data_IF_974184157429
#
_entry.id   IF_974184157429
#
_cell.length_a   1.000
_cell.length_b   1.000
_cell.length_c   1.000
_cell.angle_alpha   90.00
_cell.angle_beta   90.00
_cell.angle_gamma   90.00
#
_symmetry.space_group_name_H-M   'P 1'
#
loop_
_entity.id
_entity.type
_entity.pdbx_description
1 polymer ?
#
# COMPACT_ATOMS: atom_id res chain seq x y z
N UNK A 1 -14.93 -5.18 -15.98
CA UNK A 1 -14.74 -5.08 -14.46
C UNK A 1 -15.24 -6.51 -13.33
N UNK A 2 -14.87 -6.51 -13.12
CA UNK A 2 -14.32 -8.07 -12.29
C UNK A 2 -15.99 -8.17 -11.08
N UNK A 3 -16.68 -9.21 -10.69
CA UNK A 3 -17.73 -9.01 -10.27
C UNK A 3 -17.56 -8.76 -8.89
N UNK A 4 -16.28 -9.13 -8.28
CA UNK A 4 -15.47 -8.11 -6.94
C UNK A 4 -15.92 -6.43 -6.81
N UNK A 5 -15.46 -6.48 -8.07
CA UNK A 5 -15.07 -4.51 -8.55
C UNK A 5 -16.33 -3.95 -8.46
N UNK A 6 -17.51 -4.44 -9.49
CA UNK A 6 -18.95 -4.08 -9.03
C UNK A 6 -19.68 -4.25 -7.69
N UNK A 7 -18.91 -5.07 -6.95
CA UNK A 7 -19.87 -4.96 -5.79
C UNK A 7 -19.13 -4.60 -4.25
N UNK A 8 -17.45 -3.88 -4.80
CA UNK A 8 -16.97 -2.74 -4.30
C UNK A 8 -17.38 -1.09 -4.70
N UNK A 9 -18.03 -1.30 -5.69
CA UNK A 9 -18.21 0.06 -6.67
C UNK A 9 -19.89 0.36 -5.69
N UNK A 10 -20.51 -0.84 -5.71
CA UNK A 10 -22.39 -0.52 -4.97
C UNK A 10 -21.67 -0.28 -3.52
N UNK A 11 -20.77 -0.86 -3.15
CA UNK A 11 -20.75 -0.34 -1.50
C UNK A 11 -19.86 1.12 -0.98
N UNK A 12 -19.03 1.29 -1.99
CA UNK A 12 -18.40 2.60 -1.99
C UNK A 12 -19.43 3.55 -2.47
N UNK A 13 -20.51 3.58 -3.21
CA UNK A 13 -21.84 4.37 -4.09
C UNK A 13 -23.09 4.70 -2.87
N UNK A 14 -23.08 3.44 -2.19
CA UNK A 14 -23.93 3.25 -0.90
C UNK A 14 -23.17 4.52 -0.08
N UNK A 15 -21.74 4.07 0.64
CA UNK A 15 -21.56 4.71 1.29
C UNK A 15 -21.15 6.68 1.12
N UNK A 16 -20.72 6.94 -0.30
CA UNK A 16 -21.04 8.26 -0.67
C UNK A 16 -22.10 8.85 -0.58
N UNK A 17 -22.92 8.35 -1.15
CA UNK A 17 -24.80 8.93 -1.16
C UNK A 17 -25.03 8.65 0.45
N UNK A 18 -24.20 7.83 1.16
CA UNK A 18 -24.78 8.14 2.94
C UNK A 18 -24.09 9.37 3.38
N UNK A 19 -23.30 10.03 2.94
CA UNK A 19 -22.08 10.86 2.85
C UNK A 19 -21.03 10.41 4.07
N UNK A 20 -21.06 8.82 4.23
CA UNK A 20 -19.79 8.34 5.16
C UNK A 20 -18.76 8.77 4.01
N UNK A 21 -18.42 9.33 2.87
CA UNK A 21 -17.28 9.19 2.21
C UNK A 21 -16.40 10.91 2.28
N UNK A 22 -16.98 12.02 3.15
CA UNK A 22 -17.26 13.58 3.28
C UNK A 22 -16.04 13.81 2.76
N UNK A 23 -14.99 13.25 2.89
CA UNK A 23 -13.25 13.53 2.16
C UNK A 23 -12.79 13.45 1.21
N UNK A 24 -14.09 12.39 0.08
CA UNK A 24 -13.74 12.08 -1.01
C UNK A 24 -14.64 12.76 -2.13
N UNK A 25 -13.14 13.81 -2.20
CA UNK A 25 -14.03 15.15 -3.29
C UNK A 25 -14.67 14.54 -5.00
N UNK A 26 -13.57 13.38 -5.27
CA UNK A 26 -13.65 12.87 -6.78
C UNK A 26 -13.99 11.54 -6.30
N UNK A 27 -15.28 10.44 -7.06
CA UNK A 27 -15.34 9.25 -6.59
C UNK A 27 -14.76 8.88 -7.96
N UNK A 28 -13.38 8.04 -7.51
CA UNK A 28 -12.21 7.50 -7.97
C UNK A 28 -12.91 6.34 -8.56
N UNK A 29 -13.93 5.37 -8.15
CA UNK A 29 -14.30 4.14 -8.03
C UNK A 29 -15.35 3.76 -9.35
N UNK A 30 -15.69 5.53 -9.96
CA UNK A 30 -16.49 5.46 -10.86
C UNK A 30 -15.61 5.60 -12.58
N UNK A 31 -16.31 4.48 -13.27
CA UNK A 31 -15.39 4.02 -14.42
C UNK A 31 -14.98 5.58 -15.22
N UNK A 32 -13.61 5.72 -16.06
CA UNK A 32 -13.45 6.68 -16.79
C UNK A 32 -14.14 7.07 -17.93
N UNK A 33 -13.40 7.38 -19.10
CA UNK A 33 -13.51 7.41 -20.35
C UNK A 33 -13.49 5.93 -21.12
N UNK A 34 -12.61 5.49 -20.69
CA UNK A 34 -12.08 4.15 -21.19
C UNK A 34 -12.64 3.18 -20.55
N UNK A 35 -13.74 3.27 -19.36
CA UNK A 35 -14.13 2.21 -18.89
C UNK A 35 -13.90 1.65 -17.80
N UNK A 36 -12.44 2.38 -17.33
CA UNK A 36 -11.69 1.78 -16.20
C UNK A 36 -11.93 2.49 -14.55
N UNK A 37 -11.91 1.58 -13.75
CA UNK A 37 -12.10 2.18 -12.46
C UNK A 37 -10.86 2.04 -11.30
N UNK A 38 -10.55 3.07 -11.11
CA UNK A 38 -9.27 2.85 -9.79
C UNK A 38 -9.24 2.50 -8.62
N UNK A 39 -9.73 2.12 -8.09
CA UNK A 39 -9.99 1.17 -7.33
C UNK A 39 -8.78 1.08 -5.72
N UNK A 40 -8.69 0.75 -4.98
CA UNK A 40 -8.05 0.60 -4.11
C UNK A 40 -7.70 -1.26 -4.16
N UNK A 41 -6.54 -1.23 -4.86
CA UNK A 41 -5.95 -2.36 -5.33
C UNK A 41 -4.78 -2.83 -4.75
N UNK A 42 -4.19 -4.06 -4.40
CA UNK A 42 -2.90 -4.55 -4.06
C UNK A 42 -2.93 -4.88 -2.55
N UNK A 43 -1.38 -4.66 -1.81
CA UNK A 43 -1.16 -4.88 -0.62
C UNK A 43 -0.99 -3.02 -0.02
N UNK A 44 -1.22 -2.33 -1.07
CA UNK A 44 -1.10 -0.76 0.02
C UNK A 44 -2.49 -0.17 -0.36
N UNK A 45 -3.68 -0.99 -1.10
CA UNK A 45 -4.61 -0.57 -1.62
C UNK A 45 -4.48 1.18 -2.48
N UNK A 46 -3.32 0.78 -3.71
CA UNK A 46 -3.78 1.67 -4.67
C UNK A 46 -4.24 2.45 -5.18
N UNK A 47 -5.11 3.52 -5.37
CA UNK A 47 -6.08 4.21 -5.94
C UNK A 47 -5.34 4.84 -6.47
N UNK A 48 -6.65 5.77 -7.66
CA UNK A 48 -6.69 6.86 -8.39
C UNK A 48 -5.92 6.74 -9.82
N UNK A 49 -6.26 7.28 -11.36
CA UNK A 49 -5.50 6.82 -12.23
C UNK A 49 -4.01 7.10 -12.04
N UNK A 50 -4.18 8.62 -11.32
CA UNK A 50 -2.38 9.16 -11.29
C UNK A 50 -1.59 8.12 -10.59
N UNK A 51 -2.09 7.33 -9.42
CA UNK A 51 -1.51 6.90 -8.47
C UNK A 51 -0.88 5.63 -9.47
N UNK A 52 -1.91 4.96 -10.40
CA UNK A 52 -0.99 3.46 -11.05
C UNK A 52 -0.55 3.78 -12.05
N UNK A 53 -0.36 5.34 -13.09
CA UNK A 53 0.25 6.16 -13.41
C UNK A 53 2.15 6.03 -12.98
N UNK A 54 1.59 6.59 -11.77
CA UNK A 54 3.14 6.77 -11.38
C UNK A 54 3.91 5.42 -11.01
N UNK A 55 3.10 4.52 -10.93
CA UNK A 55 3.68 2.97 -10.65
C UNK A 55 3.85 2.58 -12.00
N UNK A 56 3.15 2.41 -12.78
CA UNK A 56 3.61 1.92 -13.91
C UNK A 56 4.48 2.25 -14.49
N UNK A 57 4.94 3.46 -14.44
CA UNK A 57 6.54 4.34 -14.81
C UNK A 57 7.60 3.76 -13.41
N UNK A 58 7.31 3.61 -12.23
CA UNK A 58 8.37 2.94 -11.09
C UNK A 58 8.21 1.58 -11.66
N UNK A 59 7.42 0.79 -11.52
CA UNK A 59 7.82 -0.78 -11.93
C UNK A 59 8.19 -1.25 -13.09
N UNK A 60 7.64 -0.44 -14.29
CA UNK A 60 7.73 -0.78 -15.19
C UNK A 60 6.79 -2.28 -15.63
N UNK A 61 5.56 -2.03 -14.46
CA UNK A 61 4.28 -2.97 -15.05
C UNK A 61 3.75 -1.94 -15.41
N UNK A 62 2.61 -2.60 -16.59
CA UNK A 62 1.56 -1.26 -17.38
C UNK A 62 0.02 -1.63 -15.99
N UNK A 63 -0.07 -0.53 -15.19
CA UNK A 63 -1.22 -1.20 -14.50
C UNK A 63 -2.44 0.21 -14.91
N UNK A 64 -1.77 0.70 -16.13
CA UNK A 64 -2.69 1.93 -16.58
C UNK A 64 -3.66 0.96 -17.63
N UNK A 65 -2.47 0.09 -18.79
CA UNK A 65 -3.53 -0.85 -19.61
C UNK A 65 -4.62 -1.71 -18.87
N UNK A 66 -3.56 -2.37 -17.75
CA UNK A 66 -4.31 -3.53 -16.88
C UNK A 66 -4.63 -3.13 -15.36
N UNK A 67 -5.42 -2.56 -14.82
CA UNK A 67 -5.77 -1.91 -13.16
C UNK A 67 -5.67 -3.31 -12.24
N UNK A 68 -5.58 -4.39 -13.22
CA UNK A 68 -6.12 -6.02 -12.18
C UNK A 68 -5.04 -6.12 -11.86
N UNK A 69 -3.63 -6.19 -13.03
CA UNK A 69 -2.03 -6.49 -12.11
C UNK A 69 -2.19 -6.12 -10.78
N UNK A 70 -2.22 -5.18 -10.37
CA UNK A 70 -1.91 -4.52 -9.01
C UNK A 70 -2.29 -5.36 -8.03
N UNK A 71 -3.31 -6.27 -8.28
CA UNK A 71 -3.36 -7.71 -7.61
C UNK A 71 -2.96 -9.07 -7.23
N UNK A 72 -1.76 -8.80 -8.90
CA UNK A 72 -1.31 -10.10 -8.62
C UNK A 72 0.44 -9.84 -7.67
N UNK A 73 0.49 -10.91 -6.89
CA UNK A 73 1.87 -11.16 -5.93
C UNK A 73 2.66 -10.08 -6.32
N UNK A 74 3.22 -10.60 -7.20
CA UNK A 74 4.47 -10.02 -7.70
C UNK A 74 4.74 -8.92 -7.54
N UNK A 75 3.83 -8.31 -8.66
CA UNK A 75 3.06 -6.84 -8.94
C UNK A 75 3.05 -6.02 -7.51
N UNK A 76 2.17 -7.02 -6.75
CA UNK A 76 1.57 -5.82 -5.56
C UNK A 76 3.10 -5.93 -4.21
N UNK A 77 4.07 -6.59 -4.65
CA UNK A 77 5.19 -6.69 -3.72
C UNK A 77 5.82 -5.90 -3.97
N UNK A 78 6.15 -5.53 -5.76
CA UNK A 78 6.94 -4.68 -6.51
C UNK A 78 6.22 -3.47 -5.93
N UNK A 79 5.26 -2.52 -6.17
CA UNK A 79 4.67 -1.69 -5.98
C UNK A 79 4.62 -0.98 -4.04
N UNK A 80 5.14 -2.47 -3.39
CA UNK A 80 5.13 -1.71 -1.90
C UNK A 80 6.42 -1.62 -1.74
N UNK A 81 7.14 -2.51 -1.95
CA UNK A 81 9.06 -2.05 -2.18
C UNK A 81 9.22 -0.82 -2.49
N UNK A 82 9.06 -0.56 -3.96
CA UNK A 82 9.22 0.76 -4.53
C UNK A 82 8.75 2.20 -4.24
N UNK A 83 7.45 1.47 -4.34
CA UNK A 83 6.65 2.77 -3.34
C UNK A 83 7.07 3.16 -2.01
N UNK A 84 7.46 2.51 -0.91
CA UNK A 84 8.22 2.97 0.44
C UNK A 84 9.63 3.31 -0.45
N UNK A 85 10.35 2.76 -0.85
CA UNK A 85 11.91 3.43 -1.26
C UNK A 85 11.86 4.34 -1.76
N UNK A 86 10.79 4.67 -2.77
CA UNK A 86 10.68 6.21 -3.41
C UNK A 86 10.07 7.04 -2.86
N UNK A 87 8.95 6.87 -1.71
CA UNK A 87 8.36 7.79 -0.61
C UNK A 87 6.82 8.20 -1.81
N UNK A 88 6.39 6.99 -2.84
CA UNK A 88 5.49 7.26 -3.86
C UNK A 88 3.98 7.75 -2.93
N UNK A 89 4.05 7.19 -1.73
CA UNK A 89 2.44 6.99 -0.94
C UNK A 89 1.98 7.94 -0.76
N UNK A 90 3.32 9.08 -0.06
CA UNK A 90 3.10 9.70 1.05
C UNK A 90 4.11 11.02 0.84
N UNK A 91 4.99 10.80 0.18
CA UNK A 91 5.87 11.45 0.29
C UNK A 91 7.42 11.08 1.49
N UNK A 92 6.77 10.16 1.87
CA UNK A 92 7.81 9.74 3.38
C UNK A 92 8.51 8.61 2.67
N UNK A 93 10.16 8.41 2.66
CA UNK A 93 10.47 6.94 2.44
C UNK A 93 10.71 6.15 3.32
N UNK A 94 11.01 4.75 2.99
CA UNK A 94 12.21 3.92 3.86
C UNK A 94 12.87 4.62 4.79
N UNK A 95 13.84 5.07 4.27
CA UNK A 95 14.99 5.38 5.05
C UNK A 95 14.88 7.00 5.87
N UNK A 96 13.77 7.33 5.78
CA UNK A 96 13.70 8.37 6.19
C UNK A 96 13.49 8.08 8.04
N UNK A 97 13.56 7.07 8.21
CA UNK A 97 13.00 6.36 9.24
C UNK A 97 13.57 5.51 9.95
N UNK A 98 13.89 4.32 8.91
CA UNK A 98 14.54 3.32 9.42
C UNK A 98 15.89 3.01 8.04
N UNK A 99 17.10 3.36 9.26
CA UNK A 99 18.73 3.39 8.10
C UNK A 99 19.40 2.71 9.42
N UNK A 100 20.79 3.36 9.00
CA UNK A 100 21.75 2.75 9.67
C UNK A 100 22.09 3.24 11.21
N UNK A 101 21.34 4.73 11.27
CA UNK A 101 21.19 5.28 12.63
C UNK A 101 19.95 5.43 13.26
N UNK A 102 18.93 5.47 12.46
CA UNK A 102 17.85 5.45 13.20
C UNK A 102 16.58 4.04 12.76
N UNK A 103 16.36 4.31 13.84
CA UNK A 103 15.11 2.65 13.65
C UNK A 103 13.74 3.61 14.50
N UNK A 104 13.26 4.33 13.99
CA UNK A 104 11.67 4.85 13.84
C UNK A 104 10.59 4.00 13.60
N UNK A 105 10.38 2.69 14.03
CA UNK A 105 9.36 1.92 13.47
C UNK A 105 7.69 2.19 14.05
N UNK A 106 7.73 2.99 14.46
CA UNK A 106 6.08 4.18 15.09
C UNK A 106 6.19 5.14 13.72
N UNK A 107 7.14 6.03 13.68
CA UNK A 107 6.72 6.97 12.22
C UNK A 107 6.86 6.38 11.14
N UNK A 108 7.34 4.98 11.04
CA UNK A 108 7.72 4.47 9.85
C UNK A 108 6.03 3.69 8.89
N UNK A 109 5.14 3.98 9.89
CA UNK A 109 4.08 3.79 9.26
C UNK A 109 3.42 5.02 8.66
N UNK A 110 3.94 6.24 8.59
CA UNK A 110 3.73 7.24 7.76
C UNK A 110 4.19 7.44 6.00
N UNK A 111 4.98 5.93 5.82
CA UNK A 111 5.70 5.85 4.22
C UNK A 111 4.12 5.33 3.94
N UNK A 112 3.20 4.54 4.33
CA UNK A 112 2.10 3.77 3.46
C UNK A 112 1.15 4.65 3.89
N UNK A 113 0.54 5.62 5.35
CA UNK A 113 -0.66 5.84 5.61
C UNK A 113 -0.11 7.42 6.86
N UNK A 114 -0.89 7.60 7.47
CA UNK A 114 -1.40 8.53 8.69
C UNK A 114 -0.29 7.79 9.89
N UNK A 115 -0.79 8.23 10.94
CA UNK A 115 -0.34 7.59 12.68
C UNK A 115 -1.14 6.63 13.21
N UNK A 116 -2.08 6.46 12.19
CA UNK A 116 -3.51 5.53 12.91
C UNK A 116 -2.44 4.03 12.98
N UNK A 117 -3.25 3.45 14.42
CA UNK A 117 -2.50 1.94 14.70
C UNK A 117 -0.56 2.24 14.57
N UNK A 118 -0.22 3.35 14.78
CA UNK A 118 0.93 3.24 14.39
C UNK A 118 1.95 2.32 15.00
N UNK A 119 1.31 2.35 16.55
CA UNK A 119 2.18 1.99 18.19
C UNK A 119 2.04 0.07 17.76
N UNK A 120 1.16 -0.46 17.46
CA UNK A 120 0.33 -1.84 16.76
C UNK A 120 1.64 -2.36 15.77
N UNK A 121 1.00 -1.69 14.94
CA UNK A 121 1.94 -1.46 13.59
C UNK A 121 3.51 -2.10 13.57
N UNK A 122 3.98 -1.15 14.49
CA UNK A 122 5.61 -0.99 14.74
C UNK A 122 5.73 -2.01 15.96
N UNK A 123 5.34 -2.68 16.94
CA UNK A 123 4.96 -3.83 17.63
C UNK A 123 5.29 -5.00 16.57
N UNK A 124 4.82 -5.20 15.32
CA UNK A 124 4.37 -6.59 14.63
C UNK A 124 6.20 -6.53 13.57
N UNK A 125 5.82 -5.02 13.48
CA UNK A 125 7.15 -4.64 12.29
C UNK A 125 8.60 -5.53 13.07
N UNK A 126 8.61 -4.63 13.97
CA UNK A 126 9.90 -5.53 15.48
C UNK A 126 9.81 -6.57 15.62
N UNK A 127 8.49 -7.24 15.35
CA UNK A 127 8.30 -8.78 15.93
C UNK A 127 9.42 -9.74 14.45
N UNK A 128 8.38 -8.83 13.44
CA UNK A 128 9.25 -9.71 12.29
C UNK A 128 10.47 -9.44 12.05
N UNK A 129 11.27 -8.64 12.11
CA UNK A 129 12.25 -7.89 11.77
C UNK A 129 13.42 -9.04 12.89
N UNK A 130 13.10 -9.00 14.22
CA UNK A 130 13.76 -10.05 15.04
C UNK A 130 13.62 -11.41 14.60
N UNK A 131 12.75 -12.24 13.80
CA UNK A 131 12.64 -13.01 13.75
C UNK A 131 13.39 -13.55 12.41
N UNK A 132 13.56 -12.25 11.59
CA UNK A 132 14.30 -12.30 10.34
C UNK A 132 15.61 -12.29 10.90
N UNK A 133 16.00 -11.88 11.71
CA UNK A 133 17.66 -12.23 12.26
C UNK A 133 18.33 -13.76 12.14
N UNK A 134 19.70 -13.47 11.19
CA UNK A 134 20.06 -15.01 11.41
C UNK A 134 20.77 -15.36 12.49
N UNK A 135 20.96 -14.46 13.58
CA UNK A 135 21.76 -14.52 14.67
C UNK A 135 20.91 -15.30 16.16
N UNK A 136 19.64 -15.11 15.70
CA UNK A 136 18.48 -15.08 16.94
C UNK A 136 18.43 -17.24 16.77
N UNK A 137 18.87 -18.01 16.40
CA UNK A 137 19.11 -19.64 15.75
C UNK A 137 20.24 -19.87 16.29
N UNK A 138 21.43 -19.72 16.52
CA UNK A 138 22.39 -19.97 17.33
C UNK A 138 22.49 -20.20 18.68
N UNK A 139 22.23 -19.20 19.88
CA UNK A 139 21.91 -18.70 21.07
C UNK A 139 21.23 -20.67 21.88
N UNK A 140 21.00 -21.46 20.96
CA UNK A 140 20.28 -22.71 21.90
C UNK A 140 20.86 -24.02 22.08
N UNK A 141 22.37 -23.92 21.64
CA UNK A 141 23.24 -25.54 21.80
C UNK A 141 24.73 -25.39 22.01
N UNK A 142 25.09 -24.90 23.30
CA UNK A 142 26.08 -25.72 24.05
C UNK A 142 26.08 -25.30 25.39
N UNK A 143 25.74 -26.43 26.13
CA UNK A 143 25.50 -26.51 27.73
C UNK A 143 25.32 -28.22 27.66
#
# INVERSE_FOLDING_TARGET
MAESDTRAVEILEAAFAAGRLSWVKAPYWRPDEDGRCWLGRGLVQLTHRRNYEAMSVLTGIDLVADPDRAMEMDAAVTILIEGMLQGSFTGHKLADHLNATTEDWVNARRIVNGTDRAEKLAGYAMAFHAAMRPDAAQGGARG
#
